data_IF_529907630924
#
_entry.id   IF_529907630924
#
_cell.length_a   1.000
_cell.length_b   1.000
_cell.length_c   1.000
_cell.angle_alpha   90.00
_cell.angle_beta   90.00
_cell.angle_gamma   90.00
#
_symmetry.space_group_name_H-M   'P 1'
#
loop_
_entity.id
_entity.type
_entity.pdbx_description
1 polymer ?
#
# COMPACT_ATOMS: atom_id res chain seq x y z
N UNK A 1 -10.13 -35.41 -2.29
CA UNK A 1 -11.43 -35.35 -1.79
C UNK A 1 -12.53 -36.48 -0.67
N UNK A 2 -12.42 -37.15 -2.25
CA UNK A 2 -13.69 -38.27 -1.77
C UNK A 2 -13.02 -39.59 -0.55
N UNK A 3 -11.40 -39.88 -0.76
CA UNK A 3 -10.76 -40.56 0.14
C UNK A 3 -10.63 -39.94 1.83
N UNK A 4 -10.66 -38.88 2.21
CA UNK A 4 -10.69 -37.95 3.04
C UNK A 4 -11.80 -37.74 3.61
N UNK A 5 -12.90 -38.22 3.08
CA UNK A 5 -14.53 -37.35 3.54
C UNK A 5 -14.52 -36.15 3.67
N UNK A 6 -14.12 -35.19 2.86
CA UNK A 6 -14.16 -33.74 2.69
C UNK A 6 -13.86 -32.79 3.78
N UNK A 7 -13.07 -33.78 5.00
CA UNK A 7 -12.82 -32.64 6.06
C UNK A 7 -11.45 -31.72 6.14
N UNK A 8 -10.60 -31.59 4.79
CA UNK A 8 -9.46 -31.32 5.11
C UNK A 8 -9.47 -30.35 3.54
N UNK A 9 -8.95 -28.75 4.22
CA UNK A 9 -9.26 -27.95 2.76
C UNK A 9 -7.81 -28.31 1.78
N UNK A 10 -8.34 -27.87 0.67
CA UNK A 10 -7.58 -28.51 -0.55
C UNK A 10 -6.97 -27.40 -1.36
N UNK A 11 -5.47 -27.20 -1.80
CA UNK A 11 -5.08 -26.19 -2.62
C UNK A 11 -4.40 -26.73 -3.34
N UNK A 12 -3.81 -26.09 -4.67
CA UNK A 12 -2.41 -26.57 -5.44
C UNK A 12 -1.46 -25.14 -5.26
N UNK A 13 0.07 -25.85 -5.06
CA UNK A 13 0.84 -25.07 -5.50
C UNK A 13 1.37 -24.63 -6.99
N UNK A 14 1.53 -23.64 -7.29
CA UNK A 14 1.79 -23.33 -8.65
C UNK A 14 3.08 -23.50 -9.22
N UNK A 15 3.71 -23.02 -10.04
CA UNK A 15 4.68 -22.91 -10.71
C UNK A 15 5.37 -21.42 -9.84
N UNK A 16 6.54 -20.96 -9.92
CA UNK A 16 7.21 -19.74 -9.60
C UNK A 16 6.68 -18.92 -10.76
N UNK A 17 6.14 -17.47 -10.26
CA UNK A 17 5.63 -16.37 -11.04
C UNK A 17 4.11 -16.65 -11.42
N UNK A 18 3.43 -17.59 -10.74
CA UNK A 18 2.38 -17.48 -11.22
C UNK A 18 1.23 -18.29 -9.92
N UNK A 19 -0.02 -18.43 -10.56
CA UNK A 19 -0.86 -18.66 -9.57
C UNK A 19 -2.01 -19.69 -9.78
N UNK A 20 -2.57 -20.54 -8.92
CA UNK A 20 -3.31 -21.72 -9.13
C UNK A 20 -4.63 -21.27 -9.87
N UNK A 21 -5.14 -20.13 -9.88
CA UNK A 21 -5.85 -19.56 -10.73
C UNK A 21 -5.76 -19.18 -12.13
N UNK A 22 -4.40 -19.47 -12.55
CA UNK A 22 -4.03 -19.13 -13.98
C UNK A 22 -4.29 -20.70 -14.47
N UNK A 23 -4.94 -21.62 -13.76
CA UNK A 23 -5.26 -22.89 -14.23
C UNK A 23 -6.59 -23.70 -14.05
N UNK A 24 -6.99 -22.84 -12.72
CA UNK A 24 -7.94 -23.54 -12.05
C UNK A 24 -9.04 -22.47 -11.75
N UNK A 25 -10.14 -22.07 -12.67
CA UNK A 25 -11.10 -21.03 -12.14
C UNK A 25 -11.96 -21.17 -10.53
N UNK A 26 -12.39 -20.23 -10.56
CA UNK A 26 -13.35 -20.16 -9.13
C UNK A 26 -14.09 -20.86 -9.16
N UNK A 27 -14.79 -21.75 -9.66
CA UNK A 27 -15.76 -22.68 -9.96
C UNK A 27 -15.62 -23.79 -9.97
N UNK A 28 -14.28 -24.32 -9.63
CA UNK A 28 -13.50 -25.72 -9.22
C UNK A 28 -13.91 -26.28 -7.89
N UNK A 29 -14.57 -27.21 -7.58
CA UNK A 29 -15.07 -27.12 -6.27
C UNK A 29 -14.70 -27.83 -5.53
N UNK A 30 -13.24 -28.68 -5.84
CA UNK A 30 -12.23 -29.22 -5.05
C UNK A 30 -11.27 -28.50 -4.44
N UNK A 31 -11.09 -27.06 -5.27
CA UNK A 31 -9.94 -26.02 -4.99
C UNK A 31 -10.76 -25.15 -3.72
N UNK A 32 -10.80 -25.22 -2.35
CA UNK A 32 -10.81 -24.40 -1.12
C UNK A 32 -10.44 -22.72 -1.26
N UNK A 33 -9.06 -22.74 -1.68
CA UNK A 33 -8.39 -21.36 -1.70
C UNK A 33 -7.62 -21.52 -2.65
N UNK A 34 -7.73 -20.22 -3.08
CA UNK A 34 -5.69 -19.75 -4.03
C UNK A 34 -4.72 -20.33 -3.45
N UNK A 35 -3.36 -20.61 -4.04
CA UNK A 35 -2.62 -20.33 -3.77
C UNK A 35 -1.84 -19.63 -4.88
N UNK A 36 -0.57 -18.79 -4.51
CA UNK A 36 0.30 -18.20 -5.66
C UNK A 36 2.11 -18.69 -5.14
N UNK A 37 2.40 -18.18 -5.77
CA UNK A 37 4.31 -18.49 -5.60
C UNK A 37 4.80 -17.01 -6.35
N UNK A 38 4.81 -16.02 -5.39
CA UNK A 38 5.48 -14.95 -5.48
C UNK A 38 6.54 -14.54 -6.31
N UNK A 39 7.97 -15.35 -5.96
CA UNK A 39 9.29 -15.34 -5.79
C UNK A 39 9.92 -16.46 -5.79
N UNK A 40 11.27 -16.24 -6.08
CA UNK A 40 12.60 -15.81 -5.31
C UNK A 40 13.46 -14.29 -5.40
N UNK A 41 12.20 -13.08 -5.61
CA UNK A 41 12.97 -11.97 -5.95
C UNK A 41 12.70 -10.75 -4.07
N UNK A 42 13.76 -10.07 -3.82
CA UNK A 42 13.75 -9.38 -3.13
C UNK A 42 12.98 -8.04 -3.25
N UNK A 43 12.54 -7.68 -4.75
CA UNK A 43 11.60 -7.22 -5.15
C UNK A 43 10.41 -7.19 -6.20
N UNK A 44 10.01 -8.41 -6.15
CA UNK A 44 9.49 -9.25 -7.23
C UNK A 44 7.85 -8.22 -7.31
N UNK A 45 7.10 -7.93 -8.03
CA UNK A 45 5.97 -7.16 -8.02
C UNK A 45 5.16 -8.23 -8.17
N UNK A 46 5.30 -9.56 -8.13
CA UNK A 46 4.09 -10.36 -8.14
C UNK A 46 3.28 -10.88 -6.76
N UNK A 47 4.15 -10.38 -5.65
CA UNK A 47 4.00 -10.49 -4.23
C UNK A 47 2.07 -9.48 -3.81
N UNK A 48 1.77 -8.23 -4.56
CA UNK A 48 0.71 -7.57 -4.42
C UNK A 48 0.11 -7.84 -5.62
N UNK A 49 0.67 -8.66 -7.26
CA UNK A 49 -0.29 -8.28 -8.31
C UNK A 49 -0.81 -9.61 -8.32
N UNK A 50 -0.63 -10.41 -7.41
CA UNK A 50 -0.98 -12.08 -7.81
C UNK A 50 -2.26 -11.69 -6.48
N UNK A 51 -2.03 -11.35 -5.15
CA UNK A 51 -2.59 -10.86 -4.72
C UNK A 51 -4.25 -10.10 -4.67
N UNK A 52 -3.58 -9.13 -5.70
CA UNK A 52 -5.13 -7.86 -5.99
C UNK A 52 -5.86 -9.21 -7.17
N UNK A 53 -5.27 -9.25 -7.86
CA UNK A 53 -5.89 -9.99 -9.08
C UNK A 53 -6.73 -11.37 -8.25
N UNK A 54 -6.56 -12.40 -7.63
CA UNK A 54 -7.12 -13.18 -7.06
C UNK A 54 -8.22 -12.88 -6.49
N UNK A 55 -7.91 -11.68 -5.05
CA UNK A 55 -8.88 -11.29 -4.24
C UNK A 55 -10.28 -10.42 -5.32
N UNK A 56 -9.86 -9.97 -6.28
CA UNK A 56 -11.20 -9.59 -7.03
C UNK A 56 -11.91 -10.67 -7.86
N UNK A 57 -11.18 -11.99 -7.82
CA UNK A 57 -12.20 -12.99 -8.53
C UNK A 57 -13.35 -13.25 -8.07
N UNK A 58 -14.37 -13.77 -9.18
CA UNK A 58 -15.65 -14.08 -9.06
C UNK A 58 -16.01 -15.44 -9.55
N UNK A 59 -16.81 -16.27 -8.24
CA UNK A 59 -17.10 -16.18 -7.60
C UNK A 59 -15.82 -16.24 -6.63
N UNK A 60 -16.21 -15.69 -5.21
CA UNK A 60 -14.96 -15.19 -4.51
C UNK A 60 -14.24 -16.67 -3.73
N UNK A 61 -12.62 -16.49 -3.71
CA UNK A 61 -12.24 -17.60 -3.04
C UNK A 61 -11.16 -16.89 -2.33
N UNK A 62 -11.07 -17.18 -1.15
CA UNK A 62 -9.14 -16.94 -0.43
C UNK A 62 -8.22 -16.90 -1.26
N UNK A 63 -7.47 -16.05 -1.19
CA UNK A 63 -6.07 -16.29 -1.38
C UNK A 63 -4.82 -16.01 -0.06
N UNK A 64 -3.75 -17.10 -0.81
CA UNK A 64 -2.56 -17.70 -0.04
C UNK A 64 -1.14 -17.29 -0.82
N UNK A 65 0.05 -16.33 -0.20
CA UNK A 65 1.15 -16.27 -0.92
C UNK A 65 1.74 -17.52 -0.05
N UNK A 66 2.07 -18.73 -1.17
CA UNK A 66 2.01 -20.29 -0.64
C UNK A 66 3.68 -20.49 -0.93
N UNK A 67 4.27 -19.56 -1.41
CA UNK A 67 6.26 -19.34 -1.52
C UNK A 67 6.45 -18.04 -1.93
N UNK A 68 7.00 -17.51 -0.77
CA UNK A 68 7.61 -16.07 -0.84
C UNK A 68 9.15 -16.02 -0.89
N UNK A 69 9.67 -14.59 -1.17
CA UNK A 69 10.90 -14.81 -0.76
C UNK A 69 11.47 -15.56 0.08
N UNK A 70 12.07 -16.28 -0.13
CA UNK A 70 13.24 -17.59 0.82
C UNK A 70 14.07 -16.35 1.58
N UNK A 71 14.20 -16.89 3.17
CA UNK A 71 15.46 -15.54 3.71
C UNK A 71 16.70 -16.91 3.32
N UNK A 72 17.72 -15.33 3.32
CA UNK A 72 19.06 -16.29 2.67
C UNK A 72 18.85 -17.12 1.32
N UNK A 73 18.16 -17.04 0.56
CA UNK A 73 18.29 -17.39 -0.98
C UNK A 73 18.83 -16.22 -1.39
N UNK A 74 19.52 -16.67 -2.82
CA UNK A 74 19.75 -15.44 -3.79
C UNK A 74 18.62 -14.63 -4.17
N UNK A 75 18.45 -13.52 -4.43
CA UNK A 75 17.75 -12.56 -5.19
C UNK A 75 18.23 -13.11 -6.59
N UNK A 76 17.30 -13.09 -7.23
CA UNK A 76 16.95 -13.59 -8.75
C UNK A 76 17.12 -15.16 -9.32
N UNK A 77 16.99 -15.89 -8.14
CA UNK A 77 16.73 -17.69 -8.22
C UNK A 77 15.78 -17.61 -9.08
N UNK A 78 15.80 -18.24 -10.47
CA UNK A 78 15.02 -18.66 -12.01
C UNK A 78 13.93 -17.62 -12.37
N UNK A 79 14.96 -16.32 -12.44
CA UNK A 79 14.28 -15.40 -13.48
C UNK A 79 14.05 -16.48 -14.68
N UNK A 80 12.92 -16.07 -15.75
CA UNK A 80 12.94 -16.97 -17.02
C UNK A 80 14.15 -16.17 -18.00
N UNK A 81 15.08 -17.00 -18.41
CA UNK A 81 16.42 -16.97 -19.30
C UNK A 81 17.47 -16.19 -18.55
N UNK A 82 17.47 -15.93 -17.24
CA UNK A 82 19.27 -15.93 -16.62
C UNK A 82 19.61 -17.02 -16.12
N UNK A 83 20.19 -17.75 -16.65
CA UNK A 83 21.28 -19.23 -16.29
C UNK A 83 22.82 -18.83 -15.28
N UNK A 84 22.69 -17.02 -14.58
CA UNK A 84 23.50 -16.22 -14.53
C UNK A 84 23.48 -16.68 -13.46
N UNK A 85 24.42 -17.24 -11.95
CA UNK A 85 24.80 -17.41 -11.20
C UNK A 85 25.50 -15.79 -10.80
N UNK A 86 24.37 -14.57 -11.24
CA UNK A 86 25.09 -13.49 -10.88
C UNK A 86 25.07 -13.08 -9.15
N UNK A 87 25.96 -13.53 -8.73
CA UNK A 87 26.04 -13.14 -7.27
C UNK A 87 25.62 -11.61 -7.17
N UNK A 88 24.39 -11.45 -6.41
CA UNK A 88 23.87 -10.07 -6.32
C UNK A 88 24.09 -9.77 -4.61
N UNK A 89 22.66 -10.42 -3.60
CA UNK A 89 22.68 -9.85 -2.65
C UNK A 89 21.80 -11.29 -2.48
N UNK A 90 21.65 -12.06 -1.09
CA UNK A 90 20.73 -12.95 -0.57
C UNK A 90 19.60 -11.56 0.13
N UNK A 91 18.51 -12.25 -0.05
CA UNK A 91 16.87 -12.25 0.80
C UNK A 91 17.42 -11.90 2.04
N UNK A 92 17.77 -10.76 2.54
CA UNK A 92 17.27 -10.50 3.75
C UNK A 92 16.27 -10.29 5.20
N UNK A 93 15.88 -10.00 6.35
CA UNK A 93 14.21 -10.54 6.47
C UNK A 93 13.47 -9.15 6.25
N UNK A 94 14.19 -7.65 5.89
CA UNK A 94 13.01 -6.75 5.33
C UNK A 94 12.77 -7.66 4.21
N UNK A 95 13.17 -7.83 3.37
CA UNK A 95 12.49 -8.29 1.72
C UNK A 95 11.69 -9.39 2.21
N UNK A 96 11.72 -10.32 3.47
CA UNK A 96 10.65 -11.51 3.81
C UNK A 96 9.58 -10.51 4.24
N UNK A 97 9.57 -9.64 4.88
CA UNK A 97 8.39 -8.33 5.90
C UNK A 97 8.05 -7.57 4.78
N UNK A 98 8.39 -7.25 3.79
CA UNK A 98 7.88 -6.20 2.77
C UNK A 98 7.00 -7.06 1.69
N UNK A 99 7.48 -8.81 1.62
CA UNK A 99 6.47 -9.49 0.79
C UNK A 99 5.26 -10.33 1.69
N UNK A 100 5.48 -10.19 2.48
CA UNK A 100 4.22 -10.61 3.92
C UNK A 100 3.62 -9.67 3.40
N UNK A 101 3.57 -7.95 4.12
CA UNK A 101 3.10 -7.59 4.09
C UNK A 101 2.24 -6.69 2.82
N UNK A 102 2.70 -6.39 1.78
CA UNK A 102 2.01 -6.66 0.56
C UNK A 102 1.41 -7.52 -0.02
N UNK A 103 1.55 -8.73 0.24
CA UNK A 103 0.53 -9.79 0.08
C UNK A 103 -0.59 -9.64 0.67
N UNK A 104 -0.73 -9.66 1.88
CA UNK A 104 -2.25 -9.79 2.76
C UNK A 104 -2.57 -8.36 2.54
N UNK A 105 -1.80 -6.92 2.69
CA UNK A 105 -3.10 -6.21 2.43
C UNK A 105 -3.26 -6.18 0.65
N UNK A 106 -2.97 -6.73 0.48
CA UNK A 106 -3.29 -6.62 -1.67
C UNK A 106 -4.57 -7.70 -1.55
N UNK A 107 -5.07 -8.45 -0.61
CA UNK A 107 -5.44 -9.18 -0.70
C UNK A 107 -5.56 -10.68 -0.30
N UNK A 108 -4.25 -11.52 0.16
CA UNK A 108 -3.69 -12.12 0.05
C UNK A 108 -4.29 -12.94 1.59
N UNK A 109 -5.48 -12.79 2.20
CA UNK A 109 -6.05 -12.85 3.51
C UNK A 109 -6.10 -13.82 4.06
N UNK A 110 -5.36 -15.10 3.25
CA UNK A 110 -5.44 -16.57 4.49
C UNK A 110 -4.18 -16.37 5.16
N UNK A 111 -3.37 -15.52 4.58
CA UNK A 111 -2.02 -15.47 5.78
C UNK A 111 -0.80 -15.55 5.12
N UNK A 112 0.63 -15.92 5.15
CA UNK A 112 1.45 -16.31 4.30
C UNK A 112 2.14 -17.34 5.19
N UNK A 113 2.95 -17.81 3.93
CA UNK A 113 4.29 -18.96 4.54
C UNK A 113 5.58 -18.30 4.22
N UNK A 114 6.20 -18.89 5.80
CA UNK A 114 7.76 -18.54 5.42
C UNK A 114 8.58 -19.43 4.61
N UNK A 115 9.75 -19.07 4.47
CA UNK A 115 10.81 -19.88 3.96
C UNK A 115 11.60 -19.50 4.14
N UNK A 116 13.10 -20.27 4.29
CA UNK A 116 14.53 -19.98 4.40
C UNK A 116 15.02 -20.87 4.03
N UNK A 117 16.30 -20.80 3.34
CA UNK A 117 17.20 -21.28 2.53
C UNK A 117 17.33 -22.60 3.05
N UNK A 118 18.69 -22.19 4.56
CA UNK A 118 18.98 -23.53 5.02
C UNK A 118 17.50 -24.51 5.50
N UNK A 119 16.59 -24.19 5.88
CA UNK A 119 15.41 -24.77 6.53
C UNK A 119 14.59 -25.72 5.14
N UNK A 120 14.82 -25.07 4.06
CA UNK A 120 13.22 -26.03 3.47
C UNK A 120 13.54 -27.46 2.62
N UNK A 121 15.28 -27.28 2.61
CA UNK A 121 15.90 -28.58 2.16
C UNK A 121 16.91 -29.61 3.40
N UNK A 122 16.65 -28.66 4.46
CA UNK A 122 17.22 -29.40 5.55
C UNK A 122 18.74 -29.55 5.50
N UNK A 123 19.40 -28.58 4.75
CA UNK A 123 21.00 -28.07 5.00
C UNK A 123 21.49 -28.55 6.14
N UNK A 124 22.73 -29.56 6.19
CA UNK A 124 23.53 -29.94 7.38
C UNK A 124 24.59 -29.72 6.36
N UNK A 125 26.12 -30.03 7.41
CA UNK A 125 27.33 -29.78 7.11
C UNK A 125 27.41 -31.19 6.11
N UNK A 126 27.21 -32.08 6.05
CA UNK A 126 27.32 -33.19 5.37
C UNK A 126 26.35 -32.91 3.58
N UNK A 127 25.30 -32.57 4.34
CA UNK A 127 24.22 -32.37 2.73
C UNK A 127 23.72 -30.71 2.77
N UNK A 128 25.50 -29.81 1.86
CA UNK A 128 24.86 -28.64 1.92
C UNK A 128 23.40 -27.91 1.22
N UNK A 129 23.04 -29.12 0.51
CA UNK A 129 21.79 -28.66 -0.50
C UNK A 129 22.02 -27.44 -1.78
N UNK A 130 21.25 -27.51 -2.31
CA UNK A 130 21.05 -26.54 -3.70
C UNK A 130 21.07 -25.03 -3.08
N UNK A 131 20.98 -24.26 -4.31
CA UNK A 131 21.22 -22.90 -4.20
C UNK A 131 22.44 -22.46 -2.50
N UNK A 132 23.25 -23.12 -2.25
CA UNK A 132 24.17 -22.40 -1.61
C UNK A 132 23.45 -21.92 -0.28
N UNK A 133 23.15 -22.78 0.84
CA UNK A 133 22.85 -22.22 2.14
C UNK A 133 24.27 -21.96 2.93
N UNK A 134 23.82 -20.30 3.64
CA UNK A 134 25.10 -20.41 4.34
C UNK A 134 25.41 -20.86 5.62
N UNK A 135 24.26 -21.26 6.39
CA UNK A 135 24.39 -22.11 7.75
C UNK A 135 23.35 -23.21 7.86
N UNK A 136 23.89 -24.88 8.39
CA UNK A 136 23.02 -25.71 8.73
C UNK A 136 21.45 -25.43 9.25
N UNK A 137 20.36 -25.98 9.03
CA UNK A 137 19.14 -25.96 9.33
C UNK A 137 18.69 -25.35 10.83
N UNK A 138 19.77 -26.17 11.49
CA UNK A 138 19.71 -26.02 13.06
C UNK A 138 19.95 -24.27 13.64
N UNK A 139 20.36 -23.68 12.37
CA UNK A 139 21.50 -22.09 12.67
C UNK A 139 19.94 -21.54 11.76
N UNK A 140 19.75 -21.53 10.84
CA UNK A 140 18.93 -21.30 9.63
C UNK A 140 17.49 -21.08 10.59
N UNK A 141 16.95 -22.10 11.45
CA UNK A 141 15.42 -22.03 12.24
C UNK A 141 15.63 -20.65 12.82
N UNK A 142 16.50 -20.10 13.12
CA UNK A 142 17.27 -18.85 14.22
C UNK A 142 17.25 -17.53 13.18
N UNK A 143 16.94 -17.57 12.11
CA UNK A 143 16.96 -16.71 11.49
C UNK A 143 15.87 -15.37 11.49
N UNK A 144 16.25 -14.28 11.62
CA UNK A 144 15.35 -13.17 12.42
C UNK A 144 13.60 -13.29 11.61
N UNK A 145 13.80 -13.54 10.26
CA UNK A 145 12.79 -13.70 9.64
C UNK A 145 11.53 -14.75 10.04
N UNK A 146 12.07 -15.54 10.70
CA UNK A 146 11.42 -16.52 11.68
C UNK A 146 10.53 -16.18 12.80
N UNK A 147 11.41 -15.07 13.82
CA UNK A 147 10.54 -14.51 14.89
C UNK A 147 9.86 -13.54 14.51
N UNK A 148 10.56 -12.70 13.19
CA UNK A 148 9.21 -11.65 12.78
C UNK A 148 8.06 -12.03 12.15
N UNK A 149 7.63 -13.24 11.95
CA UNK A 149 6.98 -13.70 11.16
C UNK A 149 6.25 -14.45 12.59
N UNK A 150 6.04 -14.61 13.38
CA UNK A 150 5.43 -14.20 14.75
C UNK A 150 5.21 -13.16 15.03
N UNK A 151 5.94 -11.76 14.97
CA UNK A 151 5.37 -10.13 14.94
C UNK A 151 4.04 -10.32 14.02
N UNK A 152 4.41 -10.61 12.72
CA UNK A 152 3.45 -10.31 11.44
C UNK A 152 1.97 -11.08 12.00
N UNK A 153 2.28 -12.25 12.58
CA UNK A 153 0.95 -12.84 13.23
C UNK A 153 0.29 -12.10 14.34
N UNK A 154 0.88 -11.60 15.33
CA UNK A 154 0.17 -10.89 16.06
C UNK A 154 -0.39 -9.30 15.72
N UNK A 155 0.46 -8.75 14.87
CA UNK A 155 -0.16 -7.56 14.69
C UNK A 155 -1.58 -7.60 13.54
N UNK A 156 -0.99 -8.55 12.50
CA UNK A 156 -2.20 -8.70 11.68
C UNK A 156 -3.84 -8.94 12.52
N UNK A 157 -3.53 -10.00 13.22
CA UNK A 157 -4.68 -11.07 14.41
C UNK A 157 -5.14 -9.37 15.07
N UNK A 158 -4.55 -8.72 15.83
CA UNK A 158 -4.83 -7.45 16.32
C UNK A 158 -5.64 -6.72 15.39
N UNK A 159 -5.32 -6.63 13.98
CA UNK A 159 -6.21 -5.51 13.37
C UNK A 159 -7.76 -6.62 12.46
N UNK A 160 -8.10 -7.47 13.15
CA UNK A 160 -8.72 -8.68 12.12
C UNK A 160 -8.55 -8.13 10.52
N UNK A 161 -7.14 -8.71 10.41
CA UNK A 161 -6.96 -8.58 8.66
C UNK A 161 -7.83 -9.47 7.77
N UNK A 162 -8.29 -10.67 8.09
CA UNK A 162 -9.56 -11.30 7.66
C UNK A 162 -10.65 -11.10 6.80
N UNK A 163 -10.94 -9.38 7.57
CA UNK A 163 -11.98 -8.58 6.98
C UNK A 163 -11.24 -7.21 6.55
N UNK A 164 -10.27 -7.21 5.79
CA UNK A 164 -9.67 -6.32 5.48
C UNK A 164 -10.33 -6.33 4.16
N UNK A 165 -10.45 -5.42 3.40
CA UNK A 165 -10.27 -5.25 1.55
C UNK A 165 -9.59 -3.96 1.17
N UNK A 166 -8.68 -4.42 0.57
CA UNK A 166 -7.59 -3.62 -0.11
C UNK A 166 -7.98 -2.33 -0.38
N UNK A 167 -7.24 -0.87 -0.92
CA UNK A 167 -7.79 0.49 -0.77
C UNK A 167 -6.24 0.75 -1.26
N UNK A 168 -5.42 0.59 -2.40
CA UNK A 168 -4.21 1.08 -3.26
C UNK A 168 -4.40 2.30 -3.98
N UNK A 169 -5.68 3.03 -4.36
CA UNK A 169 -5.76 4.52 -4.40
C UNK A 169 -5.79 5.41 -3.49
N UNK A 170 -5.56 4.71 -2.01
CA UNK A 170 -5.68 5.88 -0.92
C UNK A 170 -4.25 6.29 -1.18
N UNK A 171 -3.14 5.55 -1.93
CA UNK A 171 -2.05 6.42 -1.70
C UNK A 171 -1.91 7.50 -2.76
N UNK A 172 -1.83 8.50 -3.03
CA UNK A 172 -1.88 9.55 -3.96
C UNK A 172 -0.66 10.48 -3.88
N UNK A 173 0.30 10.32 -2.78
CA UNK A 173 1.90 10.56 -3.19
C UNK A 173 3.04 9.92 -1.91
N UNK A 174 4.00 9.76 -2.56
CA UNK A 174 5.15 8.82 -1.87
C UNK A 174 6.37 9.03 -2.18
N UNK A 175 7.14 9.37 -1.29
CA UNK A 175 8.44 9.54 -1.61
C UNK A 175 9.02 8.65 -2.69
N UNK A 176 9.98 9.65 -4.01
CA UNK A 176 10.28 8.87 -5.15
C UNK A 176 11.29 7.86 -5.17
N UNK A 177 10.92 6.34 -5.66
CA UNK A 177 11.86 5.59 -5.65
C UNK A 177 11.69 4.15 -4.70
N UNK A 178 10.16 4.79 -3.99
CA UNK A 178 9.52 4.22 -2.78
C UNK A 178 8.24 3.27 -3.72
N UNK A 179 8.72 1.85 -3.82
CA UNK A 179 8.27 0.55 -4.58
C UNK A 179 6.70 0.86 -4.41
N UNK A 180 6.07 0.03 -3.79
CA UNK A 180 4.10 -0.25 -3.56
C UNK A 180 4.16 0.05 -1.75
N UNK A 181 2.88 1.17 -1.45
CA UNK A 181 2.35 1.08 -0.33
C UNK A 181 0.94 0.51 -0.49
N UNK A 182 1.25 -0.70 0.50
CA UNK A 182 -0.22 -1.68 0.57
C UNK A 182 -0.92 -1.04 1.33
N UNK A 183 -2.02 -0.54 1.50
CA UNK A 183 -3.29 -0.35 2.55
C UNK A 183 -4.60 -0.61 1.79
N UNK A 184 -4.70 -1.35 3.17
CA UNK A 184 -5.95 -1.77 3.68
C UNK A 184 -6.91 -1.48 4.84
N UNK A 185 -8.19 -1.52 4.73
CA UNK A 185 -8.93 -0.82 6.02
C UNK A 185 -10.20 -2.57 6.25
N UNK A 186 -10.24 -2.43 7.43
CA UNK A 186 -12.02 -3.02 8.35
C UNK A 186 -12.86 -1.83 8.32
N UNK A 187 -13.84 -2.18 9.20
CA UNK A 187 -14.57 -1.14 9.67
C UNK A 187 -14.49 -0.68 10.91
N UNK A 188 -13.04 -0.90 11.32
CA UNK A 188 -12.40 -0.42 12.76
C UNK A 188 -11.34 0.26 12.76
N UNK A 189 -9.80 -0.31 11.27
CA UNK A 189 -8.93 -0.09 11.45
C UNK A 189 -8.19 0.41 10.09
N UNK A 190 -7.62 1.24 9.81
CA UNK A 190 -7.07 1.46 8.34
C UNK A 190 -5.15 1.23 8.38
N UNK A 191 -4.71 -0.05 7.99
CA UNK A 191 -3.53 -0.67 7.96
C UNK A 191 -2.79 0.16 6.69
N UNK A 192 -0.92 0.63 6.89
CA UNK A 192 -0.41 0.96 5.81
C UNK A 192 0.79 0.15 6.58
N UNK A 193 1.14 -0.34 5.17
CA UNK A 193 3.08 -0.91 5.41
C UNK A 193 3.56 0.49 4.66
N UNK A 194 5.35 0.37 5.22
CA UNK A 194 6.20 1.84 5.06
C UNK A 194 7.32 0.59 4.31
N UNK A 195 7.69 0.71 3.18
CA UNK A 195 8.91 -0.45 2.69
C UNK A 195 9.84 0.30 3.47
N UNK A 196 11.40 0.32 3.78
CA UNK A 196 12.28 0.45 4.20
C UNK A 196 12.74 1.49 3.10
N UNK A 197 13.02 2.70 3.52
CA UNK A 197 13.51 3.99 2.82
C UNK A 197 12.41 4.94 2.50
N UNK A 198 11.44 4.78 2.90
CA UNK A 198 10.18 5.51 2.31
C UNK A 198 10.40 6.76 3.45
N UNK A 199 10.21 7.96 2.85
CA UNK A 199 10.31 8.50 4.52
C UNK A 199 8.91 9.81 4.13
N UNK A 200 8.10 9.69 3.52
CA UNK A 200 6.36 10.16 3.27
C UNK A 200 5.71 9.65 2.34
N UNK A 201 4.54 9.37 2.97
CA UNK A 201 3.04 9.04 2.15
C UNK A 201 1.97 9.94 2.46
N UNK A 202 1.33 9.98 1.04
CA UNK A 202 0.03 10.90 1.29
C UNK A 202 -0.90 10.26 1.30
N UNK A 203 -2.03 9.67 1.96
CA UNK A 203 -3.29 9.20 2.00
C UNK A 203 -4.43 9.86 1.61
N UNK A 204 -5.27 9.91 0.80
CA UNK A 204 -6.67 10.52 1.32
C UNK A 204 -7.41 9.36 0.92
N UNK A 205 -8.37 8.92 2.02
CA UNK A 205 -8.67 7.94 2.96
C UNK A 205 -10.46 7.57 2.42
N UNK A 206 -11.25 8.45 1.38
CA UNK A 206 -12.23 8.55 1.14
C UNK A 206 -12.96 8.77 2.48
N UNK A 207 -14.10 7.60 2.49
CA UNK A 207 -15.18 7.95 3.48
C UNK A 207 -14.70 6.92 4.79
N UNK A 208 -13.34 6.30 4.36
CA UNK A 208 -12.64 6.29 6.15
C UNK A 208 -12.21 7.18 7.06
N UNK A 209 -12.82 7.74 7.85
CA UNK A 209 -12.96 8.58 8.96
C UNK A 209 -12.10 8.32 10.10
N UNK A 210 -10.42 8.75 10.16
CA UNK A 210 -9.82 8.44 11.17
C UNK A 210 -9.74 9.46 12.23
N UNK A 211 -10.08 8.96 13.55
CA UNK A 211 -10.30 9.38 14.44
C UNK A 211 -9.43 10.14 15.60
N UNK A 212 -8.10 9.95 14.96
CA UNK A 212 -6.80 10.96 15.60
C UNK A 212 -6.03 9.92 16.38
N UNK A 213 -6.08 8.61 16.27
CA UNK A 213 -5.17 7.79 16.85
C UNK A 213 -4.57 7.04 15.57
N UNK A 214 -3.04 7.33 16.10
CA UNK A 214 -2.04 6.87 15.15
C UNK A 214 -1.74 5.63 15.94
N UNK A 215 -0.95 4.79 15.59
CA UNK A 215 0.10 3.31 16.11
C UNK A 215 0.95 2.76 14.99
N UNK A 216 2.29 3.31 15.19
CA UNK A 216 3.14 3.21 14.33
C UNK A 216 4.03 1.85 15.10
N UNK A 217 4.18 0.90 13.74
CA UNK A 217 4.57 -0.44 14.72
C UNK A 217 5.85 -0.99 13.69
N UNK A 218 7.23 -1.21 14.82
CA UNK A 218 8.23 -1.48 14.04
C UNK A 218 7.84 -3.18 13.22
N UNK A 219 7.67 -3.79 12.75
CA UNK A 219 7.40 -5.06 11.96
C UNK A 219 8.58 -5.92 12.63
N UNK A 220 9.66 -5.17 12.96
CA UNK A 220 10.95 -6.17 13.07
C UNK A 220 11.25 -6.55 14.68
N UNK A 221 10.97 -5.71 15.58
CA UNK A 221 11.08 -5.89 16.50
C UNK A 221 9.78 -5.95 17.49
N UNK A 222 8.44 -5.42 17.03
CA UNK A 222 7.25 -5.42 17.57
C UNK A 222 7.01 -4.29 18.16
N UNK A 223 7.68 -3.63 18.54
CA UNK A 223 7.38 -2.53 19.33
C UNK A 223 6.57 -1.07 18.74
N UNK A 224 5.62 -0.32 19.64
CA UNK A 224 4.85 0.17 19.18
C UNK A 224 4.62 0.96 19.83
N UNK A 225 4.33 2.52 18.90
CA UNK A 225 4.57 3.99 19.10
C UNK A 225 3.23 4.34 19.40
N UNK A 226 2.29 4.70 20.15
CA UNK A 226 1.02 5.32 19.98
C UNK A 226 1.16 7.00 19.98
N UNK A 227 0.88 7.26 18.93
CA UNK A 227 0.46 8.88 18.38
C UNK A 227 -0.90 9.18 18.81
N UNK A 228 -1.22 10.77 19.19
CA UNK A 228 -2.96 11.12 18.82
C UNK A 228 -2.13 12.68 18.49
N UNK A 229 -2.80 13.05 17.27
CA UNK A 229 -3.09 13.89 16.68
C UNK A 229 -4.30 14.64 16.94
N UNK A 230 -4.74 16.02 17.34
CA UNK A 230 -5.98 16.79 17.43
C UNK A 230 -6.76 16.22 16.01
N UNK A 231 -7.53 15.61 15.82
CA UNK A 231 -8.90 15.53 14.51
C UNK A 231 -8.69 16.19 13.48
N UNK A 232 -8.41 15.21 12.03
CA UNK A 232 -8.22 15.47 11.07
C UNK A 232 -9.69 15.40 10.78
N UNK A 233 -9.55 16.62 9.47
CA UNK A 233 -10.47 17.03 8.67
C UNK A 233 -10.84 16.00 7.46
N UNK A 234 -11.49 16.02 6.39
CA UNK A 234 -11.77 15.62 5.13
C UNK A 234 -10.74 15.57 4.30
N UNK A 235 -9.28 15.80 3.97
CA UNK A 235 -8.54 15.86 3.34
C UNK A 235 -7.46 15.13 3.82
N UNK A 236 -6.17 15.20 2.48
CA UNK A 236 -5.42 13.86 1.66
C UNK A 236 -4.23 14.13 3.32
N UNK A 237 -3.95 13.15 4.20
CA UNK A 237 -3.18 13.20 5.48
C UNK A 237 -1.41 12.68 4.92
N UNK A 238 -0.91 13.69 5.30
CA UNK A 238 0.72 13.61 5.15
C UNK A 238 1.31 12.71 6.79
N UNK A 239 1.92 11.35 6.04
CA UNK A 239 2.74 10.16 7.12
C UNK A 239 4.02 10.24 6.91
N UNK A 240 4.90 10.50 8.09
CA UNK A 240 6.36 10.34 7.90
C UNK A 240 6.46 9.44 9.02
N UNK A 241 7.13 8.24 8.46
CA UNK A 241 7.36 7.56 9.50
C UNK A 241 8.61 7.42 10.07
N UNK A 242 8.47 6.82 11.53
CA UNK A 242 10.22 7.15 12.32
C UNK A 242 10.74 7.39 12.11
N UNK A 243 11.71 7.24 11.34
CA UNK A 243 12.90 6.91 10.51
C UNK A 243 12.95 6.15 9.32
N UNK A 244 13.76 5.57 8.69
CA UNK A 244 14.30 5.03 7.24
C UNK A 244 14.25 3.46 7.34
N UNK A 245 13.58 3.18 8.14
CA UNK A 245 13.68 1.36 8.69
C UNK A 245 12.36 1.13 7.58
N UNK A 246 11.28 0.04 7.78
CA UNK A 246 10.14 -0.81 7.49
C UNK A 246 9.15 -0.45 8.50
N UNK A 247 8.13 0.25 8.47
CA UNK A 247 6.91 0.68 9.45
C UNK A 247 6.04 -0.24 9.19
N UNK A 248 5.02 -0.61 9.87
CA UNK A 248 3.08 -0.56 9.85
C UNK A 248 3.00 0.29 10.26
N UNK A 249 2.12 1.15 9.42
CA UNK A 249 0.99 1.72 10.65
C UNK A 249 -0.58 1.65 10.71
N UNK A 250 -1.11 1.43 12.06
CA UNK A 250 -2.09 1.42 11.72
C UNK A 250 -3.26 2.93 12.67
N UNK A 251 -3.98 3.09 11.80
CA UNK A 251 -5.06 4.13 11.94
C UNK A 251 -6.60 3.51 12.17
N UNK A 252 -6.79 3.89 13.68
CA UNK A 252 -8.58 3.81 14.25
C UNK A 252 -9.52 4.62 13.34
N UNK A 253 -10.61 4.18 12.68
CA UNK A 253 -11.79 4.73 12.91
C UNK A 253 -12.45 5.50 13.71
N UNK A 254 -12.84 6.73 13.35
CA UNK A 254 -13.78 7.73 14.41
C UNK A 254 -15.04 7.03 14.15
N UNK A 255 -15.89 6.97 15.56
CA UNK A 255 -17.47 7.25 15.08
C UNK A 255 -17.81 8.10 14.16
N UNK A 256 -19.20 7.70 13.26
CA UNK A 256 -19.68 8.88 12.52
C UNK A 256 -20.55 9.22 13.46
N UNK A 257 -20.55 9.98 14.37
CA UNK A 257 -20.86 10.36 15.35
C UNK A 257 -19.79 11.44 16.17
N UNK A 258 -18.48 11.65 15.66
CA UNK A 258 -17.45 12.60 15.88
C UNK A 258 -17.92 13.90 14.66
N UNK A 259 -19.35 14.06 14.06
CA UNK A 259 -19.57 14.72 13.48
C UNK A 259 -20.92 15.25 14.07
N UNK A 260 -20.29 15.68 15.03
CA UNK A 260 -20.96 17.11 15.96
C UNK A 260 -19.61 18.29 15.88
N UNK A 261 -18.77 18.41 15.66
CA UNK A 261 -17.90 19.47 15.43
C UNK A 261 -17.88 19.62 13.62
N UNK A 262 -19.15 19.95 13.04
CA UNK A 262 -19.10 20.59 11.44
C UNK A 262 -18.24 21.12 11.80
N UNK A 263 -17.25 21.45 10.88
CA UNK A 263 -16.60 22.54 10.37
C UNK A 263 -18.08 23.41 9.52
N UNK A 264 -18.23 24.81 9.96
CA UNK A 264 -19.18 25.08 9.88
C UNK A 264 -19.66 24.38 8.15
N UNK A 265 -20.42 24.13 7.48
CA UNK A 265 -20.98 23.98 5.78
C UNK A 265 -20.30 25.21 5.55
N UNK A 266 -19.56 25.96 5.01
CA UNK A 266 -18.84 27.39 4.52
C UNK A 266 -20.19 27.61 4.33
N UNK A 267 -20.38 29.00 4.64
CA UNK A 267 -21.92 29.59 3.91
C UNK A 267 -21.71 29.92 2.60
N UNK A 268 -20.64 30.26 2.18
CA UNK A 268 -20.07 30.18 0.65
C UNK A 268 -18.92 29.42 0.22
N UNK A 269 -19.39 29.52 -1.44
CA UNK A 269 -18.69 28.31 -2.04
C UNK A 269 -17.41 29.53 -2.46
N UNK A 270 -16.25 29.48 -2.23
CA UNK A 270 -14.85 29.72 -2.20
C UNK A 270 -13.68 28.74 -2.26
N UNK A 271 -12.66 29.39 -3.11
CA UNK A 271 -11.56 28.85 -3.57
C UNK A 271 -10.13 29.53 -2.36
N UNK A 272 -9.33 29.16 -1.75
CA UNK A 272 -8.75 29.96 -1.10
C UNK A 272 -7.08 30.14 -1.40
N UNK A 273 -6.28 30.84 -1.49
CA UNK A 273 -5.16 30.89 -1.71
C UNK A 273 -3.98 29.53 -1.76
N UNK A 274 -3.56 29.02 -2.49
CA UNK A 274 -2.65 27.85 -2.53
C UNK A 274 -1.69 28.30 -1.17
N UNK A 275 -1.28 27.16 -0.58
CA UNK A 275 -0.25 27.24 0.69
C UNK A 275 0.59 25.83 -0.10
N UNK A 276 2.20 26.12 0.33
CA UNK A 276 2.48 27.36 0.53
C UNK A 276 2.33 28.09 -0.92
N UNK A 277 2.63 29.30 -0.89
CA UNK A 277 2.88 30.25 -2.03
C UNK A 277 4.01 31.48 -1.91
N UNK A 278 4.99 31.22 -2.76
CA UNK A 278 5.35 30.24 -3.66
C UNK A 278 6.33 29.38 -2.74
N UNK A 279 5.77 28.26 -3.94
CA UNK A 279 6.13 26.93 -3.44
C UNK A 279 7.06 26.09 -4.37
N UNK A 280 7.52 24.70 -3.81
CA UNK A 280 8.76 24.16 -4.64
C UNK A 280 8.42 22.96 -3.95
N UNK A 281 8.09 21.61 -4.79
CA UNK A 281 7.48 21.88 -5.71
C UNK A 281 5.94 21.73 -5.93
N UNK A 282 5.49 21.15 -4.84
CA UNK A 282 4.52 20.85 -4.02
C UNK A 282 3.54 21.63 -3.52
N UNK A 283 2.22 22.31 -3.51
CA UNK A 283 1.01 22.83 -2.91
C UNK A 283 -0.01 22.03 -3.17
N UNK A 284 -1.20 22.66 -1.91
CA UNK A 284 -2.28 22.73 -1.60
C UNK A 284 -3.12 23.76 -1.75
N UNK A 285 -4.43 23.39 -2.67
CA UNK A 285 -5.53 24.60 -2.99
C UNK A 285 -6.41 24.38 -1.99
N UNK A 286 -6.81 24.73 -1.55
CA UNK A 286 -7.95 24.64 -0.67
C UNK A 286 -9.48 25.44 -1.19
N UNK A 287 -10.73 25.02 -1.25
CA UNK A 287 -11.89 24.95 -1.42
C UNK A 287 -13.11 24.57 -0.49
N UNK A 288 -14.01 25.69 -0.83
CA UNK A 288 -15.22 25.25 -0.07
C UNK A 288 -16.25 25.02 -0.53
N UNK A 289 -17.26 24.15 -0.61
CA UNK A 289 -18.64 23.90 -1.10
C UNK A 289 -19.65 23.81 -0.12
N UNK A 290 -20.87 24.48 -0.43
CA UNK A 290 -22.27 24.73 0.24
C UNK A 290 -23.28 23.82 -0.14
N UNK A 291 -23.09 23.08 -1.47
CA UNK A 291 -23.90 22.10 -1.46
C UNK A 291 -23.08 20.53 -2.42
N UNK A 292 -23.87 19.54 -2.63
CA UNK A 292 -23.50 18.79 -3.56
C UNK A 292 -23.17 19.54 -5.07
N UNK A 293 -21.93 19.35 -5.40
CA UNK A 293 -21.38 19.85 -6.46
C UNK A 293 -20.54 19.26 -7.54
N UNK A 294 -20.56 19.42 -9.14
CA UNK A 294 -19.50 18.38 -9.47
C UNK A 294 -18.62 19.38 -10.06
N UNK A 295 -17.68 18.97 -8.84
CA UNK A 295 -16.14 19.97 -8.81
C UNK A 295 -15.01 19.43 -10.27
N UNK A 296 -14.88 20.65 -11.01
CA UNK A 296 -13.71 20.90 -11.94
C UNK A 296 -12.55 21.72 -11.27
N UNK A 297 -10.91 21.36 -10.85
CA UNK A 297 -10.14 21.88 -10.35
C UNK A 297 -8.58 21.99 -11.54
N UNK A 298 -8.51 22.73 -12.05
CA UNK A 298 -7.82 22.93 -13.08
C UNK A 298 -6.47 23.93 -13.18
N UNK A 299 -5.44 23.24 -13.39
CA UNK A 299 -4.12 24.08 -13.57
C UNK A 299 -3.77 24.56 -14.58
N UNK A 300 -3.62 26.14 -14.87
CA UNK A 300 -3.23 26.70 -16.16
C UNK A 300 -2.18 27.60 -16.18
N UNK A 301 -1.09 27.47 -17.12
CA UNK A 301 0.09 28.74 -16.78
C UNK A 301 -0.37 29.55 -17.28
N UNK A 302 0.69 30.93 -17.49
CA UNK A 302 0.46 32.19 -17.57
C UNK A 302 -0.23 33.04 -19.39
N UNK A 303 -0.18 31.88 -20.25
CA UNK A 303 -0.84 31.70 -21.49
C UNK A 303 -2.25 31.56 -21.31
N UNK A 304 -2.63 31.31 -19.94
CA UNK A 304 -3.85 30.34 -20.14
C UNK A 304 -4.48 28.87 -20.59
N UNK A 305 -2.94 28.40 -21.13
CA UNK A 305 -2.83 26.61 -21.24
C UNK A 305 -3.02 25.86 -20.70
N UNK A 306 -3.66 24.85 -20.93
CA UNK A 306 -3.84 23.85 -19.91
C UNK A 306 -2.68 23.33 -19.91
N UNK A 307 -2.44 22.95 -18.48
CA UNK A 307 -1.33 22.49 -17.60
C UNK A 307 -1.78 20.59 -16.77
N UNK A 308 -2.52 20.73 -16.32
CA UNK A 308 -3.35 19.49 -15.48
C UNK A 308 -4.16 19.78 -14.69
N UNK A 309 -5.50 18.67 -14.96
CA UNK A 309 -7.07 18.55 -13.88
C UNK A 309 -6.05 18.13 -12.80
N UNK A 310 -6.50 18.29 -11.81
CA UNK A 310 -6.42 18.19 -10.33
C UNK A 310 -7.56 17.01 -9.61
N UNK A 311 -9.07 17.86 -10.07
CA UNK A 311 -9.92 16.95 -9.64
C UNK A 311 -10.98 17.06 -10.62
N UNK A 312 -11.53 16.18 -10.42
CA UNK A 312 -12.98 15.95 -11.32
C UNK A 312 -14.20 15.17 -11.15
N UNK A 313 -14.83 15.49 -10.18
CA UNK A 313 -16.05 14.58 -9.55
C UNK A 313 -17.14 15.36 -8.67
N UNK A 314 -18.10 14.38 -8.49
CA UNK A 314 -19.08 15.39 -7.94
C UNK A 314 -18.78 14.80 -6.42
N UNK A 315 -18.86 15.87 -5.54
CA UNK A 315 -18.65 16.31 -4.02
C UNK A 315 -19.37 16.84 -2.75
N UNK A 316 -19.82 16.34 -2.06
CA UNK A 316 -20.96 16.74 -1.10
C UNK A 316 -20.44 18.43 -0.56
N UNK A 317 -21.46 18.84 0.32
CA UNK A 317 -20.92 20.62 1.05
C UNK A 317 -19.73 19.79 1.85
N UNK A 318 -18.83 20.65 2.10
CA UNK A 318 -17.94 20.74 2.53
C UNK A 318 -16.43 21.19 2.14
N UNK A 319 -15.52 20.97 2.87
CA UNK A 319 -13.81 21.90 2.67
C UNK A 319 -13.42 20.74 2.07
N UNK A 320 -12.51 20.94 0.63
CA UNK A 320 -11.74 20.46 0.25
C UNK A 320 -10.54 20.85 -0.21
N UNK A 321 -9.52 20.00 -0.66
CA UNK A 321 -7.86 20.23 -1.13
C UNK A 321 -7.64 19.49 -2.76
N UNK A 322 -7.31 20.14 -3.60
CA UNK A 322 -6.62 19.84 -4.72
C UNK A 322 -4.97 20.40 -4.18
N UNK A 323 -4.23 18.92 -4.94
CA UNK A 323 -3.19 18.48 -4.96
C UNK A 323 -2.08 18.51 -5.90
N UNK A 324 -1.42 19.73 -6.45
CA UNK A 324 -0.28 20.18 -7.31
C UNK A 324 0.90 19.74 -6.90
N UNK A 325 1.69 18.97 -7.44
CA UNK A 325 3.46 18.81 -7.39
C UNK A 325 4.51 19.46 -8.44
N UNK A 326 3.90 20.08 -8.83
CA UNK A 326 4.48 21.15 -10.14
C UNK A 326 4.94 20.03 -11.78
N UNK A 327 3.99 18.90 -12.01
CA UNK A 327 3.84 18.13 -12.96
C UNK A 327 2.69 18.55 -14.09
N UNK A 328 3.15 18.59 -15.22
CA UNK A 328 2.08 18.54 -16.16
C UNK A 328 1.76 17.34 -16.04
N UNK A 329 0.31 17.20 -16.84
CA UNK A 329 -0.43 15.84 -17.53
C UNK A 329 0.27 14.77 -17.97
N UNK A 330 1.13 15.34 -19.22
CA UNK A 330 2.00 14.47 -19.48
C UNK A 330 3.92 14.08 -18.63
N UNK A 331 3.10 14.15 -17.26
CA UNK A 331 3.89 13.94 -15.89
C UNK A 331 5.14 14.51 -16.23
N UNK A 332 5.73 15.22 -17.32
CA UNK A 332 6.96 16.45 -17.24
C UNK A 332 6.71 17.55 -16.30
N UNK A 333 7.88 18.12 -15.77
CA UNK A 333 8.07 18.81 -14.80
C UNK A 333 7.99 20.41 -15.28
N UNK A 334 6.79 20.70 -14.79
CA UNK A 334 6.62 22.69 -14.97
C UNK A 334 7.33 23.67 -14.88
N UNK A 335 7.98 24.74 -15.38
CA UNK A 335 8.92 25.46 -15.61
C UNK A 335 8.91 26.34 -14.67
N UNK A 336 9.45 27.10 -13.91
CA UNK A 336 9.05 27.94 -12.63
C UNK A 336 8.54 29.21 -13.56
N UNK A 337 7.63 29.79 -12.55
CA UNK A 337 7.11 30.84 -12.80
C UNK A 337 5.12 30.80 -12.45
N UNK A 338 4.53 31.89 -12.66
CA UNK A 338 3.31 31.80 -12.41
C UNK A 338 2.28 31.22 -13.09
N UNK A 339 1.75 31.04 -12.43
CA UNK A 339 0.56 29.83 -12.83
C UNK A 339 -1.27 29.96 -12.40
N UNK A 340 -2.26 29.82 -12.69
CA UNK A 340 -3.21 29.94 -12.31
C UNK A 340 -3.89 28.87 -12.13
N UNK A 341 -5.08 28.79 -11.16
CA UNK A 341 -5.93 27.60 -10.87
C UNK A 341 -6.97 27.88 -10.72
N UNK A 342 -8.29 27.34 -11.54
CA UNK A 342 -9.63 27.45 -11.40
C UNK A 342 -10.29 26.00 -11.11
N UNK A 343 -11.11 26.76 -10.04
CA UNK A 343 -12.34 25.63 -9.43
C UNK A 343 -13.89 26.18 -10.33
N UNK A 344 -14.01 25.06 -11.08
CA UNK A 344 -15.75 24.98 -11.80
C UNK A 344 -16.56 24.17 -10.73
N UNK A 345 -17.59 24.54 -10.92
CA UNK A 345 -18.66 23.97 -10.19
C UNK A 345 -19.99 24.46 -10.74
N UNK A 346 -21.01 23.80 -10.45
CA UNK A 346 -22.48 23.85 -10.97
C UNK A 346 -23.03 25.16 -10.44
N UNK A 347 -22.42 25.77 -10.07
CA UNK A 347 -22.98 27.10 -9.22
C UNK A 347 -22.14 28.27 -10.24
N UNK A 348 -21.08 28.03 -10.70
CA UNK A 348 -19.79 29.65 -11.17
C UNK A 348 -18.44 28.75 -11.04
N UNK A 349 -17.76 30.09 -11.67
CA UNK A 349 -15.70 29.40 -11.48
C UNK A 349 -15.26 30.88 -10.83
N UNK A 350 -13.84 30.10 -9.56
CA UNK A 350 -13.16 30.95 -9.39
C UNK A 350 -12.09 30.64 -9.85
N UNK A 351 -10.87 31.47 -9.51
CA UNK A 351 -9.86 31.19 -10.26
C UNK A 351 -8.95 32.23 -9.27
N UNK A 352 -7.40 31.35 -9.16
CA UNK A 352 -6.29 32.42 -8.17
C UNK A 352 -5.03 32.02 -8.76
N UNK A 353 -4.03 32.80 -8.34
CA UNK A 353 -2.78 33.10 -9.11
C UNK A 353 -1.72 32.22 -8.49
N UNK A 354 -0.33 31.55 -8.66
CA UNK A 354 0.19 30.76 -7.66
C UNK A 354 1.59 30.81 -8.37
N UNK A 355 2.89 30.79 -7.22
CA UNK A 355 3.77 30.88 -7.94
C UNK A 355 4.37 30.00 -7.76
N UNK A 356 5.22 28.75 -8.61
CA UNK A 356 6.12 28.06 -8.62
C UNK A 356 7.64 28.44 -8.63
N UNK A 357 8.29 28.33 -7.75
CA UNK A 357 9.83 28.72 -7.91
C UNK A 357 10.47 27.04 -7.73
N UNK A 358 11.66 26.74 -8.25
CA UNK A 358 12.20 25.83 -8.00
C UNK A 358 13.52 26.28 -8.83
#
# INVERSE_FOLDING_TARGET
REASGGVHLMTVHPKGWSSSFDYFDNHTDWIDFHMYQSSHLADGDYTFIAAEAGYRRMPAKPVLNGEAAYEDIYHNLWEPGDSREVASFRIRPEHVRQANYESILSGALVGMTYGANGVWQWSTTEYSGSHSPRVPVGQAISFPGSSQSTILKRIMTTYNWHSMTPHPQYVVAKTPGTRYIPVAHNKKHLIVFFPKGTSSVVLNTGDFVIDGTYTWINPATGEETRTSEPSYGRGPLVLNPPDSGDWVLALARGEADFFRSASPVPEQVSLDQNVPNPFNPATSIRYHLTALSRVRLTIYNASGEFVRLLVNDVQLPGTYSGWWNGLTTAGRQAPSGVYFYQLETDRGREGKKMLLVR
#
